data_IF_707124567516
#
_entry.id   IF_707124567516
#
_cell.length_a   1.000
_cell.length_b   1.000
_cell.length_c   1.000
_cell.angle_alpha   90.00
_cell.angle_beta   90.00
_cell.angle_gamma   90.00
#
_symmetry.space_group_name_H-M   'P 1'
#
loop_
_entity.id
_entity.type
_entity.pdbx_description
1 polymer ?
#
# COMPACT_ATOMS: atom_id res chain seq x y z
N UNK A 1 -1.40 -78.56 15.19
CA UNK A 1 -0.83 -76.77 14.32
C UNK A 1 -1.78 -75.70 14.49
N UNK A 2 -2.85 -75.80 15.89
CA UNK A 2 -3.35 -74.38 15.82
C UNK A 2 -2.82 -73.62 16.99
N UNK A 3 -1.99 -73.61 17.67
CA UNK A 3 -1.36 -72.94 19.04
C UNK A 3 -0.17 -71.98 18.12
N UNK A 4 0.73 -72.72 16.44
CA UNK A 4 1.69 -71.98 16.16
C UNK A 4 0.94 -70.36 15.42
N UNK A 5 -0.03 -71.06 14.88
CA UNK A 5 -0.70 -69.61 14.06
C UNK A 5 -1.34 -68.40 15.13
N UNK A 6 -1.78 -68.80 16.56
CA UNK A 6 -1.72 -67.70 17.26
C UNK A 6 -0.51 -67.06 17.57
N UNK A 7 0.31 -67.47 18.04
CA UNK A 7 1.63 -67.36 18.34
C UNK A 7 2.05 -66.23 17.44
N UNK A 8 2.10 -66.31 16.23
CA UNK A 8 2.25 -65.47 14.62
C UNK A 8 1.51 -64.77 14.68
N UNK A 9 0.72 -64.59 14.86
CA UNK A 9 -0.59 -63.47 14.56
C UNK A 9 0.08 -62.56 15.73
N UNK A 10 0.10 -63.00 16.92
CA UNK A 10 0.31 -61.95 18.17
C UNK A 10 1.36 -61.28 18.00
N UNK A 11 2.72 -62.12 17.33
CA UNK A 11 4.16 -61.22 16.98
C UNK A 11 4.03 -60.40 15.96
N UNK A 12 3.37 -60.63 14.69
CA UNK A 12 3.44 -59.57 13.52
C UNK A 12 2.09 -58.64 13.87
N UNK A 13 0.97 -58.44 15.01
CA UNK A 13 0.54 -57.31 15.66
C UNK A 13 1.37 -56.69 16.23
N UNK A 14 2.32 -57.04 16.94
CA UNK A 14 2.77 -56.46 17.84
C UNK A 14 4.11 -55.34 16.80
N UNK A 15 4.54 -56.46 15.94
CA UNK A 15 5.52 -55.68 15.10
C UNK A 15 4.78 -54.35 14.23
N UNK A 16 3.73 -54.60 13.70
CA UNK A 16 2.85 -53.33 12.96
C UNK A 16 2.73 -52.71 13.83
N UNK A 17 2.09 -52.75 15.40
CA UNK A 17 2.03 -51.47 16.23
C UNK A 17 3.79 -50.93 16.33
N UNK A 18 4.55 -52.00 16.63
CA UNK A 18 5.73 -50.70 16.96
C UNK A 18 6.24 -50.04 15.13
N UNK A 19 5.96 -50.37 14.05
CA UNK A 19 6.54 -49.60 12.95
C UNK A 19 5.46 -48.22 12.52
N UNK A 20 4.30 -48.70 13.16
CA UNK A 20 3.37 -47.42 13.41
C UNK A 20 3.41 -46.17 14.57
N UNK A 21 4.13 -46.60 15.32
CA UNK A 21 4.71 -45.87 16.41
C UNK A 21 5.79 -45.22 15.59
N UNK A 22 6.54 -45.64 15.38
CA UNK A 22 8.48 -45.36 14.40
C UNK A 22 7.54 -44.13 13.41
N UNK A 23 6.30 -44.57 12.75
CA UNK A 23 6.18 -43.45 11.96
C UNK A 23 5.27 -42.34 12.25
N UNK A 24 4.58 -42.28 13.21
CA UNK A 24 4.06 -41.35 14.26
C UNK A 24 5.22 -40.34 14.91
N UNK A 25 6.05 -40.96 15.25
CA UNK A 25 7.17 -40.07 15.70
C UNK A 25 8.82 -39.33 14.95
N UNK A 26 8.50 -39.83 13.64
CA UNK A 26 8.98 -39.04 12.44
C UNK A 26 7.92 -37.80 11.96
N UNK A 27 6.54 -38.20 12.31
CA UNK A 27 6.40 -36.38 11.50
C UNK A 27 5.70 -35.54 12.44
N UNK A 28 5.72 -35.38 13.95
CA UNK A 28 6.29 -34.01 14.61
C UNK A 28 7.67 -33.64 14.89
N UNK A 29 7.94 -34.24 14.20
CA UNK A 29 9.67 -33.70 14.01
C UNK A 29 9.90 -32.49 12.61
N UNK A 30 8.66 -32.12 12.41
CA UNK A 30 8.95 -31.25 10.66
C UNK A 30 8.77 -30.24 10.69
N UNK A 31 8.65 -29.56 12.04
CA UNK A 31 8.07 -27.94 12.11
C UNK A 31 8.70 -27.51 13.05
N UNK A 32 10.38 -26.83 13.18
CA UNK A 32 10.55 -25.94 13.76
C UNK A 32 11.83 -25.31 12.65
N UNK A 33 11.15 -24.50 11.29
CA UNK A 33 11.47 -23.72 10.92
C UNK A 33 11.50 -22.66 11.65
N UNK A 34 12.97 -22.45 12.13
CA UNK A 34 13.57 -21.28 12.48
C UNK A 34 13.73 -19.93 11.45
N UNK A 35 12.71 -19.49 11.35
CA UNK A 35 12.49 -18.22 10.49
C UNK A 35 13.20 -17.36 10.85
N UNK A 36 14.88 -17.41 10.37
CA UNK A 36 15.93 -16.48 10.65
C UNK A 36 15.21 -15.07 10.56
N UNK A 37 14.89 -14.59 11.48
CA UNK A 37 14.27 -13.50 12.03
C UNK A 37 15.13 -11.90 11.80
N UNK A 38 16.33 -12.45 11.57
CA UNK A 38 17.33 -11.39 11.49
C UNK A 38 17.35 -10.80 9.93
N UNK A 39 17.26 -11.44 9.17
CA UNK A 39 16.69 -11.03 7.66
C UNK A 39 15.35 -10.64 7.06
N UNK A 40 14.79 -10.21 8.32
CA UNK A 40 12.85 -9.84 8.41
C UNK A 40 13.62 -8.26 8.32
N UNK A 41 13.14 -7.86 6.98
CA UNK A 41 13.35 -6.28 6.62
C UNK A 41 12.20 -5.54 7.39
N UNK A 42 12.49 -5.38 8.45
CA UNK A 42 11.61 -4.56 9.70
C UNK A 42 11.24 -3.19 9.00
N UNK A 43 10.38 -3.11 8.22
CA UNK A 43 9.88 -1.39 7.43
C UNK A 43 10.16 -0.53 9.01
N UNK A 44 10.81 0.16 8.93
CA UNK A 44 10.67 1.20 10.05
C UNK A 44 10.41 2.64 9.64
N UNK A 45 9.56 2.78 8.13
CA UNK A 45 9.32 3.79 7.45
C UNK A 45 7.87 3.98 7.97
N UNK A 46 7.13 5.19 7.80
CA UNK A 46 5.66 5.94 8.02
C UNK A 46 5.06 5.28 6.83
N UNK A 47 3.83 4.71 6.93
CA UNK A 47 3.10 4.30 5.50
C UNK A 47 2.45 5.76 4.98
N UNK A 48 2.10 5.79 3.96
CA UNK A 48 1.72 7.00 3.46
C UNK A 48 0.55 7.85 3.93
N UNK A 49 -0.33 6.41 4.19
CA UNK A 49 -1.90 6.58 5.29
C UNK A 49 -1.21 7.14 6.85
N UNK A 50 -0.21 6.62 7.20
CA UNK A 50 0.09 7.03 8.40
C UNK A 50 0.50 8.19 8.65
N UNK A 51 1.41 8.58 7.59
CA UNK A 51 1.92 10.30 7.39
C UNK A 51 0.59 11.39 7.63
N UNK A 52 -0.41 11.06 6.37
CA UNK A 52 -1.43 11.96 6.13
C UNK A 52 -2.11 11.86 7.47
N UNK A 53 -2.11 11.06 8.78
CA UNK A 53 -3.38 11.46 9.35
C UNK A 53 -2.61 11.76 10.62
N UNK A 54 -1.31 12.00 10.47
CA UNK A 54 -0.42 13.26 11.41
C UNK A 54 -0.31 14.81 10.65
N UNK A 55 -0.82 15.05 9.73
CA UNK A 55 -0.79 16.27 9.08
C UNK A 55 -2.18 16.70 9.05
N UNK A 56 -2.48 17.77 10.11
CA UNK A 56 -4.03 18.18 10.48
C UNK A 56 -4.45 19.01 8.69
N UNK A 57 -3.43 19.27 7.81
CA UNK A 57 -3.86 20.28 6.66
C UNK A 57 -4.57 19.61 5.57
N UNK A 58 -3.58 17.99 5.69
CA UNK A 58 -4.46 16.73 4.78
C UNK A 58 -5.96 16.13 5.20
N UNK A 59 -6.51 16.54 6.23
CA UNK A 59 -7.55 15.79 6.77
C UNK A 59 -8.57 15.47 5.77
N UNK A 60 -8.39 16.75 4.57
CA UNK A 60 -9.93 16.37 3.88
C UNK A 60 -9.17 15.28 2.56
N UNK A 61 -7.68 15.39 2.01
CA UNK A 61 -7.26 13.73 1.68
C UNK A 61 -7.49 12.62 2.42
N UNK A 62 -7.54 12.51 3.77
CA UNK A 62 -7.98 10.89 4.15
C UNK A 62 -9.24 10.99 4.20
N UNK A 63 -9.90 11.71 4.02
CA UNK A 63 -11.65 11.33 3.55
C UNK A 63 -11.69 11.26 1.86
N UNK A 64 -11.07 11.63 1.33
CA UNK A 64 -10.70 11.26 -0.03
C UNK A 64 -10.09 9.85 -0.46
N UNK A 65 -9.11 9.03 0.57
CA UNK A 65 -8.49 8.20 0.51
C UNK A 65 -9.69 6.69 0.77
N UNK A 66 -10.09 7.52 1.87
CA UNK A 66 -11.31 6.34 2.61
C UNK A 66 -12.38 6.23 1.15
N UNK A 67 -12.63 7.16 0.66
CA UNK A 67 -13.80 6.95 -0.51
C UNK A 67 -13.71 6.39 -1.66
N UNK A 68 -12.07 6.55 -2.21
CA UNK A 68 -11.38 6.16 -3.03
C UNK A 68 -11.54 4.23 -3.53
N UNK A 69 -11.55 3.29 -4.13
CA UNK A 69 -11.76 2.46 -4.25
C UNK A 69 -9.98 1.78 -4.95
N UNK A 70 -9.30 1.04 -4.03
CA UNK A 70 -8.14 0.53 -4.26
C UNK A 70 -8.13 -0.51 -5.67
N UNK A 71 -9.37 -1.26 -5.90
CA UNK A 71 -9.24 -2.20 -6.84
C UNK A 71 -9.07 -3.82 -6.42
N UNK A 72 -8.15 -3.60 -5.18
CA UNK A 72 -7.51 -4.41 -5.08
C UNK A 72 -8.47 -5.55 -3.84
N UNK A 73 -9.52 -5.96 -4.14
CA UNK A 73 -10.95 -6.59 -3.72
C UNK A 73 -11.76 -5.85 -3.42
N UNK A 74 -12.84 -6.58 -3.12
CA UNK A 74 -14.03 -5.88 -2.97
C UNK A 74 -14.14 -5.34 -1.58
N UNK A 75 -14.56 -3.64 -1.63
CA UNK A 75 -14.47 -2.63 -0.37
C UNK A 75 -13.28 -2.49 -0.13
N UNK A 76 -12.03 -2.95 -0.30
CA UNK A 76 -10.54 -2.22 -0.41
C UNK A 76 -10.66 -0.40 -0.74
N UNK A 77 -10.58 -0.15 0.25
CA UNK A 77 -10.09 1.62 -0.05
C UNK A 77 -8.53 1.47 -0.36
N UNK A 78 -8.58 3.07 -0.73
CA UNK A 78 -7.13 3.76 -1.12
C UNK A 78 -5.91 3.79 0.44
N UNK A 79 -6.77 4.04 1.27
CA UNK A 79 -6.11 3.97 2.94
C UNK A 79 -5.44 3.20 2.99
N UNK A 80 -6.02 2.19 3.09
CA UNK A 80 -6.00 0.75 3.26
C UNK A 80 -4.75 0.33 2.76
N UNK A 81 -4.86 0.45 1.02
CA UNK A 81 -3.74 0.14 0.47
C UNK A 81 -2.45 0.65 0.98
N UNK A 82 -2.60 2.36 0.78
CA UNK A 82 -1.63 3.45 1.67
C UNK A 82 -1.11 2.97 2.86
N UNK A 83 -1.89 1.89 3.57
CA UNK A 83 -1.15 1.72 4.83
C UNK A 83 -0.19 0.53 4.95
N UNK A 84 -0.07 -0.32 3.85
CA UNK A 84 0.77 -1.38 3.24
C UNK A 84 1.80 -0.49 3.06
N UNK A 85 3.09 -1.63 2.69
CA UNK A 85 4.17 -1.39 2.09
C UNK A 85 3.96 -1.40 0.71
N UNK A 86 4.71 -0.66 0.00
CA UNK A 86 4.75 -0.57 -1.56
C UNK A 86 5.64 0.84 -1.80
N UNK A 87 6.15 1.07 -2.99
CA UNK A 87 6.39 1.80 -3.63
C UNK A 87 5.77 3.16 -4.29
N UNK A 88 5.15 4.03 -3.41
CA UNK A 88 4.54 5.02 -4.00
C UNK A 88 5.14 6.62 -4.08
N UNK A 89 5.01 7.36 -4.60
CA UNK A 89 5.12 8.94 -5.01
C UNK A 89 3.92 9.44 -4.64
N UNK A 90 3.70 10.39 -3.52
CA UNK A 90 2.40 11.14 -3.51
C UNK A 90 2.68 12.03 -3.81
N UNK A 91 1.40 13.00 -4.24
CA UNK A 91 1.41 14.78 -4.89
C UNK A 91 0.29 15.19 -4.09
N UNK A 92 0.31 14.79 -2.50
CA UNK A 92 -0.89 14.87 -2.19
C UNK A 92 -1.09 17.19 -1.58
N UNK A 93 -2.73 17.18 -2.15
CA UNK A 93 -3.08 18.25 -2.22
C UNK A 93 -3.62 18.66 -0.57
N UNK A 94 -3.29 20.25 0.00
CA UNK A 94 -3.78 20.42 0.88
C UNK A 94 -5.12 20.68 0.97
N UNK A 95 -5.86 20.94 2.45
CA UNK A 95 -7.22 20.74 2.46
C UNK A 95 -7.95 21.98 2.07
N UNK A 96 -6.87 23.25 1.33
CA UNK A 96 -7.53 24.37 0.88
C UNK A 96 -7.42 24.01 -0.57
N UNK A 97 -6.35 23.72 -1.34
CA UNK A 97 -6.52 22.99 -2.78
C UNK A 97 -7.71 22.29 -2.71
N UNK A 98 -7.93 20.91 -1.98
CA UNK A 98 -8.83 20.28 -2.41
C UNK A 98 -10.53 20.82 -2.22
N UNK A 99 -10.34 21.99 -1.00
CA UNK A 99 -11.60 22.67 -0.89
C UNK A 99 -12.02 23.76 -2.25
N UNK A 100 -11.32 24.51 -2.70
CA UNK A 100 -10.81 25.20 -3.73
C UNK A 100 -11.36 24.35 -5.34
N UNK A 101 -10.91 23.20 -5.15
CA UNK A 101 -11.23 22.17 -6.42
C UNK A 101 -12.62 22.02 -6.35
N UNK A 102 -12.96 21.34 -4.85
CA UNK A 102 -14.09 20.75 -4.80
C UNK A 102 -15.28 21.57 -5.15
N UNK A 103 -15.58 22.98 -4.68
CA UNK A 103 -16.20 23.67 -4.84
C UNK A 103 -16.26 24.17 -6.23
N UNK A 104 -15.49 24.13 -6.82
CA UNK A 104 -15.45 24.61 -8.06
C UNK A 104 -16.51 23.47 -9.39
N UNK A 105 -15.91 22.16 -9.00
CA UNK A 105 -16.65 21.26 -9.68
C UNK A 105 -17.94 21.40 -9.25
N UNK A 106 -18.33 20.86 -8.02
CA UNK A 106 -19.71 20.99 -7.42
C UNK A 106 -20.28 22.55 -7.74
N UNK A 107 -19.63 23.76 -8.06
CA UNK A 107 -20.10 24.85 -8.27
C UNK A 107 -20.92 25.61 -6.92
N UNK A 108 -20.06 25.48 -5.83
CA UNK A 108 -20.82 25.52 -4.54
C UNK A 108 -19.65 26.02 -3.39
N UNK A 109 -19.57 27.05 -3.03
CA UNK A 109 -18.44 27.24 -2.16
C UNK A 109 -18.96 26.78 -0.39
N UNK A 110 -17.94 25.95 0.00
CA UNK A 110 -17.93 25.46 1.32
C UNK A 110 -18.61 24.08 1.21
N UNK A 111 -18.48 23.25 0.14
CA UNK A 111 -19.11 22.28 -0.32
C UNK A 111 -18.15 21.22 0.96
N UNK A 112 -18.83 20.49 1.69
CA UNK A 112 -18.61 19.17 2.50
C UNK A 112 -17.63 18.18 1.88
N UNK A 113 -16.85 17.74 1.99
CA UNK A 113 -15.86 17.03 1.55
C UNK A 113 -16.36 15.24 1.83
N UNK A 114 -16.89 15.41 2.61
CA UNK A 114 -17.43 14.36 3.22
C UNK A 114 -18.87 14.04 2.41
N UNK A 115 -19.57 14.91 1.44
CA UNK A 115 -20.31 14.49 0.60
C UNK A 115 -19.99 14.47 -1.03
N UNK A 116 -18.79 14.38 -1.15
CA UNK A 116 -18.23 14.37 -2.29
C UNK A 116 -18.70 12.58 -2.76
N UNK A 117 -18.70 12.54 -4.20
CA UNK A 117 -19.15 11.24 -4.70
C UNK A 117 -17.78 10.32 -4.48
N UNK A 118 -17.89 8.95 -4.41
CA UNK A 118 -17.11 8.18 -4.50
C UNK A 118 -15.96 7.98 -5.61
N UNK A 119 -16.83 8.29 -7.43
CA UNK A 119 -16.14 8.46 -8.41
C UNK A 119 -15.42 10.00 -8.60
N UNK A 120 -15.42 11.38 -8.13
CA UNK A 120 -14.57 11.91 -7.65
C UNK A 120 -13.82 11.95 -6.77
N UNK A 121 -13.86 11.35 -5.96
CA UNK A 121 -12.78 11.16 -4.56
C UNK A 121 -11.69 10.34 -5.35
N UNK A 122 -12.05 8.94 -6.22
CA UNK A 122 -11.25 8.13 -7.14
C UNK A 122 -10.62 9.06 -7.95
N UNK A 123 -10.88 9.99 -8.55
CA UNK A 123 -10.61 11.00 -9.89
C UNK A 123 -9.17 11.43 -9.08
N UNK A 124 -9.58 12.52 -8.27
CA UNK A 124 -8.62 12.93 -7.20
C UNK A 124 -7.44 12.19 -6.60
N UNK A 125 -7.47 11.09 -6.05
CA UNK A 125 -6.56 10.46 -5.08
C UNK A 125 -5.87 9.54 -6.53
N UNK A 126 -6.86 9.28 -7.56
CA UNK A 126 -5.64 8.29 -8.41
C UNK A 126 -4.94 9.46 -9.50
N UNK A 127 -5.32 10.51 -9.77
CA UNK A 127 -4.09 11.54 -10.23
C UNK A 127 -3.25 12.09 -9.46
N UNK A 128 -2.96 11.79 -7.89
CA UNK A 128 -1.94 12.30 -6.97
C UNK A 128 -1.37 11.20 -6.55
N UNK A 129 -1.52 9.97 -7.36
CA UNK A 129 -0.80 8.80 -6.72
C UNK A 129 0.15 8.25 -7.91
N UNK A 130 1.24 7.74 -8.04
CA UNK A 130 1.91 7.29 -8.39
C UNK A 130 2.08 5.68 -7.63
N UNK A 131 2.25 4.86 -8.60
CA UNK A 131 2.56 3.05 -8.39
C UNK A 131 3.58 2.97 -8.94
N UNK A 132 4.71 2.94 -7.77
CA UNK A 132 6.38 2.43 -8.69
C UNK A 132 6.87 1.07 -9.07
N UNK A 133 5.58 0.83 -8.33
CA UNK A 133 5.98 -1.06 -8.50
C UNK A 133 6.65 -1.64 -7.75
N UNK A 134 7.93 -2.32 -8.41
CA UNK A 134 9.75 -2.70 -8.42
C UNK A 134 10.62 -1.75 -8.04
N UNK A 135 10.20 -0.53 -8.69
CA UNK A 135 11.23 0.63 -9.16
C UNK A 135 11.07 1.98 -7.86
N UNK A 136 11.75 2.29 -6.96
CA UNK A 136 12.26 3.08 -6.45
C UNK A 136 11.29 4.32 -6.04
N UNK A 137 11.02 4.75 -5.58
CA UNK A 137 9.49 6.10 -5.19
C UNK A 137 10.40 7.29 -5.42
N UNK A 138 10.08 8.38 -6.04
CA UNK A 138 10.29 8.94 -6.79
C UNK A 138 10.61 10.10 -5.73
N UNK A 139 11.76 10.98 -4.63
CA UNK A 139 12.35 11.72 -3.63
C UNK A 139 12.44 13.08 -4.58
N UNK A 140 11.71 14.10 -3.88
CA UNK A 140 11.23 15.65 -4.43
C UNK A 140 13.30 15.91 -4.29
N UNK A 141 13.77 15.56 -3.73
CA UNK A 141 15.59 15.68 -4.60
C UNK A 141 15.98 15.18 -5.04
N UNK A 142 15.24 14.18 -6.34
CA UNK A 142 15.92 14.09 -7.41
C UNK A 142 14.86 14.15 -8.39
N UNK A 143 14.01 14.70 -8.37
CA UNK A 143 13.20 15.56 -9.66
C UNK A 143 14.15 16.50 -10.60
N UNK A 144 14.28 16.00 -11.90
CA UNK A 144 14.71 16.81 -12.60
C UNK A 144 13.55 17.35 -13.56
N UNK A 145 13.65 18.40 -14.53
CA UNK A 145 12.83 18.84 -15.34
C UNK A 145 12.19 18.34 -16.02
N UNK A 146 10.87 17.80 -16.51
CA UNK A 146 9.98 17.60 -17.49
C UNK A 146 9.27 16.50 -17.09
N UNK A 147 9.06 15.17 -18.03
CA UNK A 147 7.91 14.65 -17.73
C UNK A 147 8.75 12.90 -16.74
N UNK A 148 8.23 12.88 -15.79
CA UNK A 148 7.93 11.27 -15.12
C UNK A 148 7.73 10.54 -15.94
N UNK A 149 8.89 9.16 -16.24
CA UNK A 149 8.37 7.80 -16.60
C UNK A 149 7.43 7.12 -15.85
N UNK A 150 6.91 7.27 -14.90
CA UNK A 150 5.72 6.76 -14.43
C UNK A 150 4.73 7.50 -14.65
N UNK A 151 3.40 6.82 -14.88
CA UNK A 151 2.23 7.49 -14.95
C UNK A 151 1.40 7.42 -13.45
N UNK A 152 0.41 8.37 -13.18
CA UNK A 152 -0.48 8.36 -11.73
C UNK A 152 -1.45 7.07 -12.02
N UNK A 153 -1.86 6.68 -11.12
CA UNK A 153 -2.98 5.43 -11.24
C UNK A 153 -4.04 5.86 -12.12
N UNK A 154 -4.40 7.22 -12.48
CA UNK A 154 -5.14 7.61 -13.58
C UNK A 154 -5.15 7.71 -15.01
N UNK A 155 -3.31 7.04 -14.97
CA UNK A 155 -2.73 6.79 -16.45
C UNK A 155 -2.40 8.32 -17.29
N UNK A 156 -2.22 9.17 -16.32
CA UNK A 156 -1.64 10.05 -16.29
C UNK A 156 -0.38 10.61 -16.39
N UNK A 157 0.51 11.38 -17.43
CA UNK A 157 2.30 11.66 -17.23
C UNK A 157 2.16 13.10 -15.81
N UNK A 158 3.00 13.21 -15.39
CA UNK A 158 3.00 14.18 -13.98
C UNK A 158 4.47 15.33 -14.50
N UNK A 159 4.33 15.82 -15.13
CA UNK A 159 5.29 17.29 -15.57
C UNK A 159 5.91 18.00 -14.37
N UNK A 160 6.94 17.80 -14.03
CA UNK A 160 7.94 18.99 -12.95
C UNK A 160 8.82 19.92 -14.03
N UNK A 161 8.17 21.21 -13.25
CA UNK A 161 8.56 22.13 -13.62
C UNK A 161 9.81 23.21 -12.44
N UNK A 162 10.42 23.37 -12.78
CA UNK A 162 11.25 24.65 -11.58
C UNK A 162 11.09 26.26 -12.26
N UNK A 163 10.61 26.83 -11.39
CA UNK A 163 10.49 28.71 -11.61
C UNK A 163 10.65 29.40 -11.04
N UNK A 164 11.36 30.46 -10.73
CA UNK A 164 11.65 31.59 -10.03
C UNK A 164 10.76 31.99 -9.03
N UNK A 165 10.40 31.78 -8.07
CA UNK A 165 9.39 33.03 -7.32
C UNK A 165 9.78 34.50 -7.36
N UNK A 166 8.90 35.16 -6.95
CA UNK A 166 9.49 36.65 -6.92
C UNK A 166 10.67 37.25 -6.07
N UNK A 167 11.17 35.88 -4.95
CA UNK A 167 12.18 36.38 -4.45
C UNK A 167 13.66 35.56 -4.96
N UNK A 168 13.31 35.27 -6.01
CA UNK A 168 14.36 34.61 -6.86
C UNK A 168 14.79 33.39 -6.62
N UNK A 169 14.03 32.29 -5.20
CA UNK A 169 14.28 30.91 -4.94
C UNK A 169 13.57 30.11 -5.99
N UNK A 170 14.72 29.38 -6.06
CA UNK A 170 13.94 27.82 -7.17
C UNK A 170 12.49 27.47 -6.58
N UNK A 171 11.10 27.10 -7.02
CA UNK A 171 10.50 26.17 -6.51
C UNK A 171 9.84 25.11 -7.46
N UNK A 172 9.75 24.31 -7.25
CA UNK A 172 9.13 22.76 -7.98
C UNK A 172 7.89 23.00 -8.02
N UNK A 173 7.15 22.89 -9.57
CA UNK A 173 5.72 23.09 -9.74
C UNK A 173 5.52 21.39 -10.70
N UNK A 174 4.60 21.21 -10.64
CA UNK A 174 3.65 19.80 -11.30
C UNK A 174 2.99 20.71 -12.07
N UNK A 175 3.00 20.30 -13.49
CA UNK A 175 2.29 20.12 -14.48
C UNK A 175 1.81 22.05 -14.80
N UNK A 176 2.88 23.13 -14.37
CA UNK A 176 3.17 23.76 -14.23
C UNK A 176 2.35 24.89 -13.24
N UNK A 177 0.94 24.19 -13.00
CA UNK A 177 0.45 24.91 -12.13
C UNK A 177 0.77 24.55 -10.74
N UNK A 178 0.60 23.48 -9.75
CA UNK A 178 1.00 23.21 -8.66
C UNK A 178 2.23 23.16 -8.13
N UNK A 179 2.25 24.23 -6.93
CA UNK A 179 3.52 24.15 -6.30
C UNK A 179 3.94 22.91 -5.23
N UNK A 180 5.14 22.25 -5.28
CA UNK A 180 5.19 21.59 -4.47
C UNK A 180 6.17 22.58 -3.11
N UNK A 181 5.58 22.24 -2.09
CA UNK A 181 5.46 22.81 -0.74
C UNK A 181 6.51 21.94 0.11
#
# INVERSE_FOLDING_TARGET
MKSCNVFISKLLSRILFAFMALIVSVAVSSCSDNIDESNLYVFSGQSVTGFVKQQPELSKYLVLLKKARSGMGRGSTMDHMLESRGNYTCFIPTDDAIQEFVDSVENRRGFDVNNVSDSLAQVIVFNSIIDNGDIEAYKSTDFQEGVLQQKTMADRYIVINFAANDSGKVITRINTFSRIV
#
